data_IF_649010425595
#
_entry.id   IF_649010425595
#
_cell.length_a   1.000
_cell.length_b   1.000
_cell.length_c   1.000
_cell.angle_alpha   90.00
_cell.angle_beta   90.00
_cell.angle_gamma   90.00
#
_symmetry.space_group_name_H-M   'P 1'
#
loop_
_entity.id
_entity.type
_entity.pdbx_description
1 polymer ?
#
# COMPACT_ATOMS: atom_id res chain seq x y z
N UNK A 1 -5.40 -3.40 16.11
CA UNK A 1 -6.50 -3.32 14.77
C UNK A 1 -5.40 -3.18 14.14
N UNK A 2 -6.24 -4.00 13.02
CA UNK A 2 -5.34 -3.63 11.55
C UNK A 2 -5.61 -2.38 11.06
N UNK A 3 -4.15 -1.94 10.41
CA UNK A 3 -4.51 -0.83 9.89
C UNK A 3 -4.79 -0.50 8.95
N UNK A 4 -5.75 0.21 8.57
CA UNK A 4 -7.18 0.64 7.47
C UNK A 4 -6.12 0.60 6.03
N UNK A 5 -6.70 0.36 5.13
CA UNK A 5 -6.12 0.67 3.73
C UNK A 5 -6.48 1.92 3.04
N UNK A 6 -5.51 3.20 3.08
CA UNK A 6 -6.11 4.27 2.39
C UNK A 6 -6.15 4.28 0.81
N UNK A 7 -7.24 4.94 0.59
CA UNK A 7 -8.25 4.57 -0.70
C UNK A 7 -8.53 6.69 -0.98
N UNK A 8 -7.76 6.61 -2.48
CA UNK A 8 -7.96 7.83 -2.58
C UNK A 8 -9.55 7.66 -3.53
N UNK A 9 -10.44 8.40 -3.74
CA UNK A 9 -11.83 7.60 -4.40
C UNK A 9 -11.64 9.37 -5.34
N UNK A 10 -11.95 9.84 -6.70
CA UNK A 10 -11.72 10.53 -7.28
C UNK A 10 -12.82 10.71 -8.53
N UNK A 11 -13.91 11.30 -8.45
CA UNK A 11 -15.06 11.70 -8.89
C UNK A 11 -15.83 12.71 -8.80
N UNK A 12 -16.10 13.41 -9.83
CA UNK A 12 -17.17 14.55 -10.16
C UNK A 12 -18.59 14.74 -9.44
N UNK A 13 -18.72 13.55 -9.65
CA UNK A 13 -20.30 13.32 -9.46
C UNK A 13 -20.23 12.67 -7.81
N UNK A 14 -20.69 13.69 -7.13
CA UNK A 14 -20.99 13.97 -5.23
C UNK A 14 -21.48 12.53 -4.90
N UNK A 15 -23.03 12.80 -5.56
CA UNK A 15 -23.76 11.20 -4.95
C UNK A 15 -23.50 10.06 -5.14
N UNK A 16 -22.28 9.61 -6.42
CA UNK A 16 -21.74 8.33 -6.68
C UNK A 16 -20.46 8.73 -5.50
N UNK A 17 -19.59 9.60 -5.17
CA UNK A 17 -19.06 9.68 -4.50
C UNK A 17 -19.04 9.57 -3.07
N UNK A 18 -20.17 9.69 -2.58
CA UNK A 18 -20.66 9.79 -1.23
C UNK A 18 -20.95 8.39 -1.40
N UNK A 19 -22.04 7.78 -2.09
CA UNK A 19 -22.20 6.38 -1.95
C UNK A 19 -21.39 5.06 -1.96
N UNK A 20 -20.48 5.46 -2.13
CA UNK A 20 -18.77 4.66 -2.66
C UNK A 20 -17.89 4.88 -1.30
N UNK A 21 -17.92 6.00 -1.13
CA UNK A 21 -17.36 6.34 0.35
C UNK A 21 -18.10 5.33 1.36
N UNK A 22 -19.25 5.81 2.00
CA UNK A 22 -19.89 5.33 2.76
C UNK A 22 -19.75 3.45 2.53
N UNK A 23 -19.92 3.30 1.90
CA UNK A 23 -19.75 1.53 1.30
C UNK A 23 -18.16 0.70 1.62
N UNK A 24 -17.29 1.62 1.37
CA UNK A 24 -16.23 1.18 1.23
C UNK A 24 -15.83 1.24 2.76
N UNK A 25 -15.99 2.28 3.41
CA UNK A 25 -16.05 2.38 4.80
C UNK A 25 -16.69 1.41 6.10
N UNK A 26 -17.56 1.38 5.20
CA UNK A 26 -18.81 -0.18 6.37
C UNK A 26 -17.96 -1.38 6.06
N UNK A 27 -17.29 -1.78 5.38
CA UNK A 27 -16.48 -2.74 5.34
C UNK A 27 -15.64 -2.78 6.74
N UNK A 28 -15.00 -1.97 6.91
CA UNK A 28 -14.04 -1.80 8.21
C UNK A 28 -12.75 -2.25 7.50
N UNK A 29 -12.44 -1.89 6.26
CA UNK A 29 -11.06 -2.53 6.06
C UNK A 29 -10.48 -1.05 5.53
N UNK A 30 -11.38 -0.22 5.20
CA UNK A 30 -10.44 1.08 4.28
C UNK A 30 -11.08 2.68 5.17
N UNK A 31 -9.76 3.39 5.00
CA UNK A 31 -9.89 4.47 5.03
C UNK A 31 -9.85 5.81 3.77
N UNK A 32 -10.95 6.41 4.04
CA UNK A 32 -11.91 6.96 2.35
C UNK A 32 -11.39 8.55 2.34
N UNK A 33 -10.64 8.67 1.13
CA UNK A 33 -10.22 10.19 1.51
C UNK A 33 -10.67 10.76 -0.23
N UNK A 34 -11.16 11.73 -0.32
CA UNK A 34 -12.15 12.33 -1.26
C UNK A 34 -11.76 13.26 -2.41
N UNK A 35 -11.62 12.96 -3.33
CA UNK A 35 -11.49 14.31 -4.40
C UNK A 35 -12.43 14.77 -5.69
N UNK A 36 -12.84 15.64 -5.63
CA UNK A 36 -13.71 15.87 -7.00
C UNK A 36 -13.19 16.45 -8.44
N UNK A 37 -12.28 16.60 -8.31
CA UNK A 37 -11.43 17.09 -9.49
C UNK A 37 -9.79 16.25 -9.45
N UNK A 38 -9.27 16.57 -10.64
CA UNK A 38 -7.99 16.54 -10.85
C UNK A 38 -7.01 17.32 -9.87
N UNK A 39 -7.44 17.81 -9.77
CA UNK A 39 -6.37 19.39 -9.02
C UNK A 39 -6.38 18.42 -7.33
N UNK A 40 -7.32 18.81 -6.95
CA UNK A 40 -7.33 17.86 -5.46
C UNK A 40 -7.19 16.55 -5.15
N UNK A 41 -6.80 16.03 -6.24
CA UNK A 41 -6.43 14.34 -6.45
C UNK A 41 -5.32 14.63 -6.51
N UNK A 42 -4.20 15.34 -7.10
CA UNK A 42 -2.80 15.52 -7.21
C UNK A 42 -2.13 16.63 -6.14
N UNK A 43 -2.76 17.28 -5.44
CA UNK A 43 -2.65 17.61 -4.14
C UNK A 43 -2.80 16.64 -2.97
N UNK A 44 -3.54 15.91 -2.32
CA UNK A 44 -3.93 15.36 -1.93
C UNK A 44 -2.49 13.62 -2.23
N UNK A 45 -2.07 13.50 -3.43
CA UNK A 45 -1.88 12.61 -3.53
C UNK A 45 -0.27 12.97 -3.53
N UNK A 46 0.22 14.14 -2.86
CA UNK A 46 1.64 14.84 -2.62
C UNK A 46 1.32 14.57 -1.17
N UNK A 47 0.02 14.88 -0.35
CA UNK A 47 0.11 15.26 0.78
C UNK A 47 0.52 13.81 1.67
N UNK A 48 0.01 12.77 1.07
CA UNK A 48 -0.11 11.32 2.00
C UNK A 48 0.02 10.38 0.80
N UNK A 49 0.22 9.18 0.98
CA UNK A 49 0.69 7.84 0.77
C UNK A 49 -1.10 7.07 0.72
N UNK A 50 -1.04 6.32 -0.48
CA UNK A 50 -2.75 5.77 -0.55
C UNK A 50 -2.08 4.60 -0.51
N UNK A 51 -2.72 3.13 -0.54
CA UNK A 51 -3.02 2.09 -0.92
C UNK A 51 -3.28 1.76 -1.74
N UNK A 52 -4.46 2.22 -2.51
CA UNK A 52 -5.13 2.47 -4.02
C UNK A 52 -5.67 3.69 -4.08
N UNK A 53 -5.84 4.28 -5.38
CA UNK A 53 -6.33 5.26 -6.14
C UNK A 53 -7.20 4.65 -6.91
N UNK A 54 -8.76 4.99 -6.32
CA UNK A 54 -10.32 4.88 -7.97
C UNK A 54 -9.91 6.36 -8.47
N UNK A 55 -10.08 6.00 -9.28
CA UNK A 55 -9.65 7.25 -10.19
C UNK A 55 -11.12 7.37 -11.53
N UNK A 56 -12.05 8.27 -11.41
CA UNK A 56 -12.89 8.52 -12.71
C UNK A 56 -12.24 9.04 -14.59
N UNK A 57 -12.77 8.59 -15.13
CA UNK A 57 -12.29 9.06 -16.02
C UNK A 57 -12.68 10.28 -16.86
N UNK A 58 -13.98 10.88 -16.55
CA UNK A 58 -14.19 11.61 -16.65
C UNK A 58 -14.29 12.78 -15.74
N UNK A 59 -13.47 13.57 -15.26
CA UNK A 59 -13.22 14.81 -14.69
C UNK A 59 -13.11 15.92 -15.15
N UNK A 60 -14.01 17.11 -14.39
CA UNK A 60 -14.05 18.75 -15.28
C UNK A 60 -12.79 19.18 -15.75
N UNK A 61 -12.20 19.14 -15.21
CA UNK A 61 -10.90 19.37 -15.24
C UNK A 61 -9.37 18.92 -15.91
N UNK A 62 -9.88 17.85 -16.19
CA UNK A 62 -8.88 17.26 -16.74
C UNK A 62 -9.51 15.31 -17.17
N UNK A 63 -8.85 14.73 -18.24
CA UNK A 63 -9.30 13.28 -18.20
C UNK A 63 -8.00 12.58 -17.74
N UNK A 64 -9.11 11.65 -17.18
CA UNK A 64 -8.76 10.89 -15.47
C UNK A 64 -7.48 10.05 -16.26
N UNK A 65 -7.20 9.63 -17.77
CA UNK A 65 -5.86 9.26 -17.98
C UNK A 65 -5.12 9.88 -17.94
N UNK A 66 -4.80 11.48 -18.06
CA UNK A 66 -3.93 12.41 -18.24
C UNK A 66 -3.28 12.17 -17.02
N UNK A 67 -4.36 12.25 -16.23
CA UNK A 67 -4.42 12.66 -14.38
C UNK A 67 -3.63 11.43 -14.11
N UNK A 68 -3.60 10.23 -14.40
CA UNK A 68 -3.27 9.01 -14.20
C UNK A 68 -1.68 9.07 -14.63
N UNK A 69 -1.18 9.57 -15.77
CA UNK A 69 0.11 9.24 -16.41
C UNK A 69 0.68 10.41 -15.52
N UNK A 70 0.37 11.68 -15.24
CA UNK A 70 1.01 12.97 -13.99
C UNK A 70 1.35 12.00 -12.98
N UNK A 71 0.29 11.31 -12.38
CA UNK A 71 0.51 10.88 -11.09
C UNK A 71 1.50 9.71 -10.83
N UNK A 72 1.69 8.88 -12.15
CA UNK A 72 2.97 7.86 -12.36
C UNK A 72 4.13 8.72 -12.84
N UNK A 73 4.07 9.71 -13.66
CA UNK A 73 5.58 10.98 -13.58
C UNK A 73 5.31 11.56 -12.42
N UNK A 74 5.17 11.82 -11.03
CA UNK A 74 5.73 12.28 -9.81
C UNK A 74 6.19 11.09 -8.87
N UNK A 75 5.85 9.96 -9.29
CA UNK A 75 6.29 8.60 -8.81
C UNK A 75 5.19 7.86 -8.03
N UNK A 76 4.06 8.56 -7.82
CA UNK A 76 3.00 7.47 -7.63
C UNK A 76 3.13 6.22 -7.94
N UNK A 77 3.42 5.38 -6.51
CA UNK A 77 3.20 4.11 -7.04
C UNK A 77 2.09 3.10 -6.64
N UNK A 78 1.27 3.58 -6.24
CA UNK A 78 -0.25 2.67 -5.64
C UNK A 78 -1.13 2.74 -6.76
N UNK A 79 -1.86 1.55 -6.73
CA UNK A 79 -2.25 0.95 -7.35
C UNK A 79 -3.58 2.23 -7.94
N UNK A 80 -3.63 2.49 -9.41
CA UNK A 80 -4.81 2.76 -9.63
C UNK A 80 -6.09 2.19 -10.35
N UNK A 81 -7.13 2.53 -9.81
CA UNK A 81 -8.04 1.48 -10.69
C UNK A 81 -9.52 2.51 -10.90
N UNK A 82 -9.02 2.65 -12.71
CA UNK A 82 -10.02 3.93 -13.49
C UNK A 82 -11.73 3.16 -13.20
N UNK A 83 -12.34 3.96 -12.98
CA UNK A 83 -13.80 4.29 -13.64
C UNK A 83 -14.34 5.45 -14.57
N UNK A 84 -14.69 4.51 -15.32
CA UNK A 84 -15.22 4.56 -16.86
C UNK A 84 -16.79 4.67 -17.19
N UNK A 85 -17.58 5.24 -17.93
CA UNK A 85 -18.70 5.42 -18.47
C UNK A 85 -18.83 5.03 -19.89
N UNK A 86 -17.28 4.37 -20.41
CA UNK A 86 -17.74 3.69 -22.01
C UNK A 86 -16.43 2.45 -22.06
N UNK A 87 -17.74 1.64 -22.35
CA UNK A 87 -17.47 0.19 -22.38
C UNK A 87 -16.48 -0.04 -24.15
N UNK A 88 -15.64 0.69 -24.53
CA UNK A 88 -14.95 0.27 -25.92
C UNK A 88 -13.89 -0.09 -25.35
N UNK A 89 -13.62 -1.42 -26.11
CA UNK A 89 -11.92 -1.72 -25.91
C UNK A 89 -11.13 -0.98 -25.88
N UNK A 90 -11.11 0.37 -27.04
CA UNK A 90 -9.93 0.84 -27.42
C UNK A 90 -9.85 2.13 -25.89
N UNK A 91 -11.15 2.26 -24.98
CA UNK A 91 -10.60 3.28 -23.93
C UNK A 91 -10.24 2.37 -22.55
N UNK A 92 -10.34 1.10 -22.49
CA UNK A 92 -9.72 0.19 -21.72
C UNK A 92 -8.23 0.10 -22.08
N UNK A 93 -7.86 -0.29 -23.46
CA UNK A 93 -6.34 0.10 -23.96
C UNK A 93 -6.01 0.87 -23.82
N UNK A 94 -6.48 2.18 -24.06
CA UNK A 94 -5.70 3.89 -23.50
C UNK A 94 -5.19 3.77 -22.04
N UNK A 95 -6.15 3.57 -21.27
CA UNK A 95 -6.17 3.67 -19.80
C UNK A 95 -4.77 2.66 -19.23
N UNK A 96 -5.02 1.38 -20.06
CA UNK A 96 -3.70 0.54 -19.49
C UNK A 96 -2.49 1.38 -19.66
N UNK A 97 -2.64 1.77 -21.13
CA UNK A 97 -1.08 2.61 -21.37
C UNK A 97 -0.90 3.85 -20.82
N UNK A 98 -2.14 4.44 -20.01
CA UNK A 98 -2.00 5.54 -18.88
C UNK A 98 -1.32 5.06 -17.95
N UNK A 99 -0.72 3.50 -17.56
CA UNK A 99 -0.49 3.50 -16.15
C UNK A 99 -1.45 2.85 -15.13
N UNK A 100 -2.70 2.80 -15.67
CA UNK A 100 -3.70 2.04 -14.80
C UNK A 100 -3.61 0.85 -14.43
N UNK A 101 -3.65 -0.11 -12.92
CA UNK A 101 -3.77 -1.15 -13.20
C UNK A 101 -4.92 -2.00 -13.11
N UNK A 102 -6.26 -1.50 -13.70
CA UNK A 102 -7.59 -2.03 -13.57
C UNK A 102 -8.46 -0.94 -14.57
N UNK A 103 -9.34 -1.61 -14.87
CA UNK A 103 -10.71 -0.73 -15.22
C UNK A 103 -12.20 -1.48 -14.76
N UNK A 104 -12.78 -0.63 -14.13
CA UNK A 104 -14.32 -0.89 -14.03
C UNK A 104 -15.44 -0.23 -15.24
N UNK A 105 -16.34 -0.29 -15.95
CA UNK A 105 -16.98 0.24 -16.39
C UNK A 105 -18.36 0.85 -15.30
N UNK A 106 -19.12 1.77 -15.74
CA UNK A 106 -19.97 1.83 -15.25
C UNK A 106 -21.06 1.69 -16.34
N UNK A 107 -22.05 1.53 -15.47
CA UNK A 107 -22.73 1.09 -13.95
C UNK A 107 -22.14 -0.32 -13.65
N UNK A 108 -22.01 -0.24 -12.35
CA UNK A 108 -20.91 -1.15 -11.77
C UNK A 108 -21.98 -1.57 -10.37
N UNK A 109 -21.67 -3.00 -9.84
CA UNK A 109 -21.99 -3.57 -8.72
C UNK A 109 -21.15 -3.59 -7.78
N UNK A 110 -21.28 -2.67 -6.62
CA UNK A 110 -20.22 -2.26 -5.70
C UNK A 110 -19.40 -3.68 -5.18
N UNK A 111 -19.92 -4.97 -4.77
CA UNK A 111 -19.21 -6.33 -4.69
C UNK A 111 -18.16 -6.98 -5.88
N UNK A 112 -18.63 -6.41 -7.04
CA UNK A 112 -17.19 -6.24 -8.50
C UNK A 112 -16.16 -5.66 -7.90
N UNK A 113 -16.39 -4.36 -7.91
CA UNK A 113 -15.56 -3.36 -7.31
C UNK A 113 -14.86 -3.50 -6.35
N UNK A 114 -15.20 -3.89 -5.47
CA UNK A 114 -14.89 -4.31 -3.82
C UNK A 114 -13.50 -5.71 -4.29
N UNK A 115 -14.14 -6.38 -5.13
CA UNK A 115 -13.53 -7.42 -5.81
C UNK A 115 -11.95 -7.40 -5.83
N UNK A 116 -12.43 -6.13 -7.32
CA UNK A 116 -11.49 -6.00 -7.92
C UNK A 116 -10.24 -4.49 -7.09
N UNK A 117 -10.43 -3.91 -5.96
CA UNK A 117 -10.02 -3.07 -5.24
C UNK A 117 -9.09 -3.80 -4.41
N UNK A 118 -9.71 -5.31 -3.85
CA UNK A 118 -9.16 -6.39 -3.01
C UNK A 118 -7.88 -7.21 -3.51
N UNK A 119 -7.88 -7.37 -4.86
CA UNK A 119 -7.30 -7.73 -5.72
C UNK A 119 -6.05 -6.95 -6.31
N UNK A 120 -6.28 -5.90 -6.76
CA UNK A 120 -4.97 -4.67 -7.11
C UNK A 120 -4.16 -5.00 -6.01
N UNK A 121 -5.05 -4.29 -4.73
CA UNK A 121 -4.44 -4.37 -2.93
C UNK A 121 -3.49 -5.80 -3.26
N UNK A 122 -3.80 -6.92 -2.84
CA UNK A 122 -3.16 -7.80 -2.66
C UNK A 122 -1.86 -8.03 -4.46
N UNK A 123 -2.24 -7.86 -5.01
CA UNK A 123 -1.17 -7.70 -6.45
C UNK A 123 0.09 -6.49 -6.33
N UNK A 124 -0.54 -5.47 -5.40
CA UNK A 124 0.87 -4.16 -5.23
C UNK A 124 1.57 -4.69 -4.35
N UNK A 125 0.81 -5.52 -2.83
CA UNK A 125 1.73 -5.75 -1.45
C UNK A 125 2.78 -6.94 -2.23
N UNK A 126 2.14 -7.53 -3.64
CA UNK A 126 3.43 -8.44 -3.75
C UNK A 126 4.18 -7.99 -4.92
N UNK A 127 4.24 -7.01 -5.50
CA UNK A 127 5.21 -6.48 -6.32
C UNK A 127 6.30 -5.92 -5.66
N UNK A 128 7.78 -5.64 -6.30
CA UNK A 128 8.41 -5.12 -6.19
C UNK A 128 8.70 -3.42 -6.31
N UNK A 129 7.27 -2.96 -6.76
CA UNK A 129 6.86 -1.19 -6.40
C UNK A 129 6.25 -0.87 -5.52
N UNK A 130 6.12 -2.39 -4.57
CA UNK A 130 5.14 -1.53 -3.27
C UNK A 130 6.23 -0.79 -2.32
N UNK A 131 5.63 0.22 -1.94
CA UNK A 131 6.00 1.41 -1.03
C UNK A 131 4.83 1.17 0.44
N UNK A 132 5.37 1.03 1.76
CA UNK A 132 4.53 0.93 2.77
C UNK A 132 4.71 2.27 3.44
N UNK A 133 3.90 2.26 4.54
CA UNK A 133 4.19 3.34 5.53
C UNK A 133 4.16 2.29 6.59
N UNK A 134 5.31 3.04 7.54
CA UNK A 134 5.76 2.19 8.56
C UNK A 134 5.85 2.91 10.08
N UNK A 135 4.95 3.66 10.68
CA UNK A 135 5.07 4.01 11.44
C UNK A 135 5.75 5.44 10.61
N UNK A 136 7.00 5.95 11.33
CA UNK A 136 7.30 7.52 10.96
C UNK A 136 7.93 7.11 10.16
N UNK A 137 7.68 5.97 9.21
CA UNK A 137 8.96 6.00 7.84
C UNK A 137 8.16 4.79 6.59
N UNK A 138 8.73 5.67 5.48
CA UNK A 138 8.34 5.30 4.26
C UNK A 138 8.92 3.82 3.82
N UNK A 139 8.46 2.84 4.06
CA UNK A 139 9.13 1.68 3.67
C UNK A 139 9.70 1.28 2.32
N UNK A 140 10.69 1.01 1.56
CA UNK A 140 10.77 0.87 -0.12
C UNK A 140 11.60 -0.26 0.07
N UNK A 141 10.54 -1.66 -0.16
CA UNK A 141 12.03 -3.03 -0.02
C UNK A 141 12.28 -3.06 -1.31
N UNK A 142 11.96 -2.74 -2.89
CA UNK A 142 12.87 -2.56 -3.91
C UNK A 142 13.96 -2.07 -3.78
N UNK A 143 14.33 -0.93 -3.22
CA UNK A 143 15.33 -0.01 -2.92
C UNK A 143 15.99 -0.49 -1.64
N UNK A 144 15.55 -1.37 -0.40
CA UNK A 144 15.95 -2.06 0.68
C UNK A 144 16.11 -0.52 1.27
N UNK A 145 15.31 0.28 1.34
CA UNK A 145 15.33 1.59 2.47
C UNK A 145 14.32 1.54 2.93
N UNK A 146 14.48 2.48 4.28
CA UNK A 146 13.46 3.20 4.95
C UNK A 146 13.73 4.74 5.10
N UNK A 147 12.80 5.39 4.25
CA UNK A 147 12.54 6.74 4.18
C UNK A 147 12.13 7.88 5.56
N UNK A 148 12.81 8.51 6.10
CA UNK A 148 12.04 9.27 7.33
C UNK A 148 11.67 10.34 6.79
N UNK A 149 10.50 11.17 7.84
CA UNK A 149 9.83 12.31 7.29
C UNK A 149 10.99 13.51 6.47
N UNK A 150 12.20 13.75 7.08
CA UNK A 150 13.17 14.53 6.59
C UNK A 150 13.93 14.22 5.76
N UNK A 151 13.57 13.14 4.95
CA UNK A 151 13.98 12.61 3.58
C UNK A 151 15.69 11.92 3.96
N UNK A 152 15.90 11.48 5.03
CA UNK A 152 16.71 10.41 5.50
C UNK A 152 16.52 8.90 4.93
N UNK A 153 17.70 8.96 4.23
CA UNK A 153 17.56 7.25 3.63
C UNK A 153 18.26 6.31 4.74
N UNK A 154 17.75 5.55 5.48
CA UNK A 154 18.19 4.35 6.06
C UNK A 154 18.19 3.07 5.51
N UNK A 155 19.48 2.54 5.28
CA UNK A 155 19.82 1.13 4.64
C UNK A 155 19.64 -0.14 5.08
N UNK A 156 18.61 -0.91 4.30
CA UNK A 156 18.76 -2.61 5.20
C UNK A 156 19.21 -3.32 4.57
N UNK A 157 19.77 -4.49 4.98
CA UNK A 157 19.94 -5.74 4.19
C UNK A 157 18.74 -6.60 3.52
N UNK A 158 19.14 -7.37 3.20
CA UNK A 158 18.24 -8.33 2.06
C UNK A 158 17.32 -8.96 2.85
N UNK A 159 17.65 -9.45 4.39
CA UNK A 159 17.19 -10.05 5.61
C UNK A 159 16.26 -9.41 6.06
N UNK A 160 16.92 -8.19 6.51
CA UNK A 160 16.26 -7.23 7.28
C UNK A 160 15.19 -6.91 6.52
N UNK A 161 14.92 -6.15 5.23
CA UNK A 161 13.85 -6.12 4.26
C UNK A 161 12.88 -7.19 4.32
N UNK A 162 12.98 -8.21 4.17
CA UNK A 162 12.35 -9.59 3.97
C UNK A 162 11.56 -9.65 5.25
N UNK A 163 12.14 -9.52 6.69
CA UNK A 163 11.67 -9.60 7.92
C UNK A 163 10.73 -8.23 7.67
N UNK A 164 10.56 -6.88 7.61
CA UNK A 164 9.79 -6.05 7.27
C UNK A 164 8.70 -6.40 6.49
N UNK A 165 8.81 -6.69 5.55
CA UNK A 165 7.87 -7.10 4.04
C UNK A 165 6.95 -8.60 5.01
N UNK A 166 7.50 -9.45 5.55
CA UNK A 166 6.67 -10.80 6.16
C UNK A 166 6.24 -9.96 7.09
N UNK A 167 6.42 -9.24 7.93
CA UNK A 167 5.54 -9.18 8.91
C UNK A 167 4.46 -7.91 8.91
N UNK A 168 4.74 -6.72 8.02
CA UNK A 168 3.97 -6.21 7.22
C UNK A 168 2.78 -6.56 6.96
N UNK A 169 3.12 -7.37 6.10
CA UNK A 169 1.81 -8.48 5.15
C UNK A 169 0.70 -9.11 6.64
N UNK A 170 1.54 -9.12 7.75
CA UNK A 170 0.40 -10.07 8.44
C UNK A 170 -0.48 -9.25 9.40
N UNK A 171 -0.45 -8.09 9.03
CA UNK A 171 -1.50 -7.11 9.48
C UNK A 171 -1.72 -7.25 10.40
N UNK A 172 -0.54 -7.21 11.68
CA UNK A 172 -0.66 -6.66 13.00
C UNK A 172 -0.67 -7.82 13.60
N UNK A 173 -0.71 -9.20 13.05
CA UNK A 173 -0.28 -10.56 13.33
C UNK A 173 0.94 -10.98 14.00
N UNK A 174 0.69 -11.66 15.14
CA UNK A 174 1.69 -11.94 15.79
C UNK A 174 2.39 -13.26 14.64
N UNK A 175 3.47 -12.91 14.44
CA UNK A 175 4.66 -14.38 13.44
C UNK A 175 5.35 -14.86 14.46
N UNK A 176 5.22 -16.33 14.22
CA UNK A 176 5.96 -17.08 15.31
C UNK A 176 7.52 -17.53 14.37
N UNK A 177 8.26 -17.39 15.25
CA UNK A 177 9.62 -17.44 15.51
C UNK A 177 10.09 -18.38 14.07
N UNK A 178 9.19 -19.64 14.17
CA UNK A 178 10.15 -20.30 13.59
C UNK A 178 9.07 -20.17 11.85
N UNK A 179 8.14 -20.07 11.86
CA UNK A 179 7.45 -19.03 10.59
C UNK A 179 8.67 -18.24 9.97
N UNK A 180 8.93 -17.30 10.42
CA UNK A 180 9.33 -15.82 10.10
C UNK A 180 11.27 -16.63 9.66
N UNK A 181 11.30 -17.22 10.10
CA UNK A 181 12.65 -17.76 10.66
C UNK A 181 12.43 -19.04 8.90
N UNK A 182 11.44 -19.47 8.68
CA UNK A 182 11.43 -20.38 7.43
C UNK A 182 10.87 -19.37 6.23
N UNK A 183 10.38 -18.96 6.38
CA UNK A 183 9.90 -17.86 5.58
C UNK A 183 10.71 -17.09 4.62
N UNK A 184 11.79 -16.30 5.79
CA UNK A 184 12.77 -15.08 5.54
C UNK A 184 14.44 -16.22 4.94
N UNK A 185 14.51 -17.55 5.57
CA UNK A 185 16.09 -18.16 5.20
C UNK A 185 15.84 -19.55 4.57
N UNK A 186 13.94 -19.74 3.81
CA UNK A 186 14.18 -21.71 3.56
C UNK A 186 14.36 -22.15 4.36
N UNK A 187 14.14 -23.58 4.01
CA UNK A 187 14.96 -25.07 4.52
C UNK A 187 16.38 -25.15 4.91
N UNK A 188 17.11 -23.71 5.09
CA UNK A 188 18.10 -23.90 5.48
C UNK A 188 18.72 -24.38 7.03
N UNK A 189 18.66 -26.01 7.16
CA UNK A 189 19.31 -26.34 8.41
C UNK A 189 20.61 -26.07 9.18
N UNK A 190 21.24 -24.91 8.89
CA UNK A 190 21.71 -24.53 9.87
C UNK A 190 22.16 -22.87 10.15
N UNK A 191 20.20 -22.46 10.15
CA UNK A 191 19.72 -21.09 10.85
C UNK A 191 18.94 -21.68 11.74
N UNK A 192 19.70 -21.15 12.83
CA UNK A 192 18.75 -20.63 14.14
C UNK A 192 17.90 -19.37 14.48
N UNK A 193 16.78 -19.89 15.44
CA UNK A 193 16.57 -18.50 16.26
C UNK A 193 17.09 -17.29 16.38
N UNK A 194 18.60 -17.91 16.80
CA UNK A 194 19.40 -16.79 17.27
C UNK A 194 20.08 -15.59 16.44
N UNK A 195 20.18 -16.45 14.72
CA UNK A 195 20.38 -15.76 13.76
C UNK A 195 19.17 -14.45 13.61
N UNK A 196 18.31 -15.17 13.84
CA UNK A 196 16.69 -14.57 13.42
C UNK A 196 16.64 -13.25 14.53
N UNK A 197 17.01 -13.34 15.90
CA UNK A 197 17.04 -12.66 16.99
C UNK A 197 17.94 -11.25 17.17
N UNK A 198 19.34 -11.81 16.08
CA UNK A 198 20.28 -10.91 15.61
C UNK A 198 20.13 -9.57 14.89
N UNK A 199 19.32 -10.05 14.19
CA UNK A 199 19.06 -9.70 12.51
C UNK A 199 17.53 -8.69 13.43
N UNK A 200 16.30 -9.01 14.06
CA UNK A 200 15.69 -8.02 15.04
C UNK A 200 16.59 -7.25 15.74
N UNK A 201 17.27 -7.42 16.44
CA UNK A 201 18.21 -6.30 17.67
C UNK A 201 18.90 -5.01 16.11
N UNK A 202 19.24 -5.72 15.53
CA UNK A 202 19.85 -5.00 14.29
C UNK A 202 18.91 -3.96 13.48
N UNK A 203 17.42 -4.34 13.35
CA UNK A 203 16.31 -3.72 13.19
C UNK A 203 16.21 -2.59 13.93
N UNK A 204 16.10 -3.17 15.38
CA UNK A 204 15.80 -2.15 16.22
C UNK A 204 16.56 -0.73 16.41
N UNK A 205 17.87 -0.93 16.09
CA UNK A 205 18.71 -0.31 15.93
C UNK A 205 18.82 0.70 15.14
N UNK A 206 18.07 0.55 14.20
CA UNK A 206 17.91 1.25 12.75
C UNK A 206 16.35 1.90 12.79
N UNK A 207 15.48 1.31 13.43
CA UNK A 207 13.49 2.21 13.52
C UNK A 207 13.39 2.24 15.18
N UNK A 208 13.38 1.43 15.98
CA UNK A 208 13.25 2.40 17.28
C UNK A 208 14.06 3.46 17.73
N UNK A 209 12.91 4.12 17.89
CA UNK A 209 14.10 5.35 19.09
C UNK A 209 14.52 4.62 20.37
N UNK A 210 14.18 4.02 21.13
CA UNK A 210 14.82 3.13 22.27
C UNK A 210 14.87 1.64 21.46
N UNK A 211 15.61 0.68 21.12
CA UNK A 211 15.68 -0.47 21.14
C UNK A 211 15.53 -0.99 22.20
N UNK A 212 15.50 -0.91 23.11
CA UNK A 212 15.34 -1.49 24.31
C UNK A 212 13.89 -1.94 25.02
N UNK A 213 13.25 -0.64 24.54
CA UNK A 213 11.87 -0.39 24.14
C UNK A 213 11.27 -0.44 23.15
N UNK A 214 11.06 -1.49 22.11
CA UNK A 214 10.61 -1.62 21.20
C UNK A 214 8.64 -0.95 21.10
N UNK A 215 8.74 -0.60 20.03
CA UNK A 215 7.39 0.23 19.61
C UNK A 215 6.61 -0.07 18.48
N UNK A 216 7.57 -0.60 17.52
CA UNK A 216 7.54 -0.87 16.13
C UNK A 216 7.61 -1.86 16.01
N UNK A 217 8.69 -2.84 16.21
CA UNK A 217 8.94 -4.19 16.21
C UNK A 217 9.11 -4.71 17.29
N UNK A 218 7.61 -5.33 17.67
CA UNK A 218 7.12 -5.92 19.25
C UNK A 218 7.50 -7.56 19.23
N UNK A 219 8.16 -7.85 20.37
CA UNK A 219 8.16 -9.12 20.73
C UNK A 219 7.04 -9.52 21.43
N UNK A 220 6.14 -10.61 21.15
CA UNK A 220 5.16 -10.81 21.43
C UNK A 220 5.56 -12.80 22.01
N UNK A 221 4.38 -13.10 22.92
CA UNK A 221 4.85 -14.09 23.41
C UNK A 221 4.55 -15.27 22.03
N UNK A 222 5.78 -16.28 21.74
CA UNK A 222 5.95 -17.06 20.73
C UNK A 222 6.69 -16.32 18.86
N UNK A 223 6.60 -14.82 19.24
CA UNK A 223 6.66 -14.39 18.06
C UNK A 223 7.37 -12.85 17.78
N UNK A 224 6.79 -12.16 16.87
CA UNK A 224 7.59 -10.60 16.52
C UNK A 224 6.09 -10.25 15.86
N UNK A 225 5.52 -8.85 16.28
CA UNK A 225 4.78 -8.31 15.64
C UNK A 225 5.28 -6.92 15.44
N UNK A 226 5.01 -6.58 13.64
CA UNK A 226 4.84 -4.97 13.41
C UNK A 226 4.11 -4.42 13.63
N UNK A 227 3.98 -3.19 14.41
CA UNK A 227 2.98 -2.58 14.57
C UNK A 227 3.08 -0.64 13.70
N UNK A 228 2.38 -1.26 12.60
CA UNK A 228 2.12 0.03 11.79
C UNK A 228 1.64 1.09 11.54
#
# INVERSE_FOLDING_TARGET
MAQLKKILLVDDDEDLREALSEQLVMTEDFDVFEADNGQSAMERAKEALYDLIILDVGLPDTDGRELCRLMRKQGVKAPILMLTGHDSDADTILGLDAGANDYVSKPFKFPVLLARIRAQLRQHEQSEDAVFALGPYTFQPAMKILVTEDDRKIRLTEKETNILKFLYRSNDGVVAREVLLHEVWGYNAGVTTHTLETHIYRLRQKIEPDPSNARLLVTESGGYRLVA
#
